data_IF_055956408072
#
_entry.id   IF_055956408072
#
_cell.length_a   1.000
_cell.length_b   1.000
_cell.length_c   1.000
_cell.angle_alpha   90.00
_cell.angle_beta   90.00
_cell.angle_gamma   90.00
#
_symmetry.space_group_name_H-M   'P 1'
#
loop_
_entity.id
_entity.type
_entity.pdbx_description
1 polymer ?
#
# COMPACT_ATOMS: atom_id res chain seq x y z
N UNK A 1 -19.24 -54.73 11.06
CA UNK A 1 -18.08 -54.29 11.45
C UNK A 1 -18.70 -52.94 12.77
N UNK A 2 -18.32 -53.39 13.67
CA UNK A 2 -18.83 -52.48 14.99
C UNK A 2 -18.78 -51.04 15.13
N UNK A 3 -20.11 -50.30 15.68
CA UNK A 3 -20.51 -48.92 15.61
C UNK A 3 -19.43 -48.49 17.15
N UNK A 4 -18.88 -47.60 17.15
CA UNK A 4 -18.34 -47.31 18.63
C UNK A 4 -19.03 -45.56 18.83
N UNK A 5 -20.14 -46.21 19.67
CA UNK A 5 -20.84 -44.68 20.58
C UNK A 5 -19.15 -44.69 21.74
N UNK A 6 -18.99 -43.52 21.94
CA UNK A 6 -18.71 -42.88 22.99
C UNK A 6 -19.30 -41.92 23.52
N UNK A 7 -19.65 -42.07 25.23
CA UNK A 7 -20.60 -40.99 26.12
C UNK A 7 -20.03 -39.79 26.35
N UNK A 8 -20.86 -38.99 26.14
CA UNK A 8 -20.51 -37.58 26.99
C UNK A 8 -20.17 -37.92 28.56
N UNK A 9 -19.45 -36.87 29.24
CA UNK A 9 -19.02 -36.84 30.47
C UNK A 9 -18.67 -35.03 30.84
N UNK A 10 -19.70 -34.52 31.02
CA UNK A 10 -19.79 -33.46 32.32
C UNK A 10 -19.03 -33.20 33.23
N UNK A 11 -17.98 -32.33 33.39
CA UNK A 11 -17.71 -31.62 34.65
C UNK A 11 -17.49 -30.55 35.19
N UNK A 12 -18.37 -30.21 35.81
CA UNK A 12 -18.96 -28.84 36.60
C UNK A 12 -17.96 -28.79 37.57
N UNK A 13 -17.08 -27.65 37.36
CA UNK A 13 -16.62 -27.37 38.99
C UNK A 13 -15.21 -25.89 38.59
N UNK A 14 -15.69 -24.70 39.04
CA UNK A 14 -16.41 -24.34 40.15
C UNK A 14 -15.69 -23.12 40.49
N UNK A 15 -16.62 -22.03 40.76
CA UNK A 15 -16.43 -20.88 40.86
C UNK A 15 -15.28 -20.23 42.00
N UNK A 16 -14.60 -18.99 42.07
CA UNK A 16 -13.77 -18.58 43.34
C UNK A 16 -13.83 -17.17 42.72
N UNK A 17 -14.52 -16.34 43.26
CA UNK A 17 -14.15 -14.82 43.01
C UNK A 17 -13.44 -14.13 43.91
N UNK A 18 -12.58 -13.50 43.45
CA UNK A 18 -11.48 -12.59 44.40
C UNK A 18 -11.49 -11.40 43.97
N UNK A 19 -12.29 -10.85 44.89
CA UNK A 19 -12.16 -9.34 45.41
C UNK A 19 -11.98 -8.21 44.54
N UNK A 20 -12.45 -7.19 44.27
CA UNK A 20 -12.51 -6.05 43.90
C UNK A 20 -11.99 -4.98 44.88
N UNK A 21 -10.88 -4.56 44.79
CA UNK A 21 -10.34 -3.86 46.22
C UNK A 21 -10.02 -2.35 44.99
N UNK A 22 -11.27 -1.61 45.62
CA UNK A 22 -11.20 0.05 45.46
C UNK A 22 -10.19 0.70 45.60
N UNK A 23 -9.08 0.87 44.98
CA UNK A 23 -8.01 1.86 45.66
C UNK A 23 -8.59 3.44 44.92
N UNK A 24 -8.64 3.99 46.24
CA UNK A 24 -9.17 5.22 46.45
C UNK A 24 -8.34 6.47 45.75
N UNK A 25 -9.54 7.38 44.94
CA UNK A 25 -9.04 8.52 44.57
C UNK A 25 -8.18 9.48 45.55
N UNK A 26 -6.97 9.97 45.67
CA UNK A 26 -6.90 11.14 46.16
C UNK A 26 -7.50 12.07 44.97
N UNK A 27 -6.94 13.76 45.45
CA UNK A 27 -7.63 14.70 44.92
C UNK A 27 -5.91 15.12 44.40
N UNK A 28 -5.94 15.36 43.39
CA UNK A 28 -5.16 15.74 42.13
C UNK A 28 -4.51 17.11 42.66
N UNK A 29 -3.16 17.26 43.17
CA UNK A 29 -2.07 18.91 43.11
C UNK A 29 -2.17 19.85 42.14
N UNK A 30 -2.57 20.69 42.10
CA UNK A 30 -2.08 21.33 40.60
C UNK A 30 -0.51 21.84 40.36
N UNK A 31 -0.16 21.21 39.32
CA UNK A 31 1.28 21.45 39.24
C UNK A 31 1.53 21.61 37.67
N UNK A 32 1.72 23.26 37.13
CA UNK A 32 2.26 23.41 36.10
C UNK A 32 2.85 22.96 34.80
N UNK A 33 1.96 23.34 33.93
CA UNK A 33 1.80 23.38 32.37
C UNK A 33 3.62 23.72 31.92
N UNK A 34 4.04 22.38 31.39
CA UNK A 34 5.34 22.65 30.39
C UNK A 34 5.20 22.33 29.56
N UNK A 35 4.97 22.97 28.38
CA UNK A 35 4.63 21.74 27.20
C UNK A 35 5.55 21.22 26.09
N UNK A 36 5.80 19.43 26.64
CA UNK A 36 6.32 19.36 25.71
C UNK A 36 5.74 18.40 24.50
N UNK A 37 6.12 19.30 23.16
CA UNK A 37 5.59 18.57 22.05
C UNK A 37 5.99 17.41 22.08
N UNK A 38 5.16 16.13 22.72
CA UNK A 38 5.66 14.92 22.28
C UNK A 38 5.21 14.30 20.63
N UNK A 39 6.05 14.45 19.89
CA UNK A 39 6.26 13.82 18.41
C UNK A 39 5.81 12.23 19.22
N UNK A 40 4.50 12.03 19.02
CA UNK A 40 3.86 11.23 18.72
C UNK A 40 5.02 9.61 18.29
N UNK A 41 5.28 8.86 19.17
CA UNK A 41 5.88 7.55 18.16
C UNK A 41 5.44 7.42 17.36
N UNK A 42 5.24 6.80 16.40
CA UNK A 42 5.14 6.62 15.04
C UNK A 42 4.55 5.03 15.55
N UNK A 43 2.83 4.67 15.13
CA UNK A 43 2.64 3.11 15.41
C UNK A 43 3.54 2.46 15.01
N UNK A 44 4.45 1.92 15.73
CA UNK A 44 4.84 0.62 14.50
C UNK A 44 3.97 -0.56 14.33
N UNK A 45 3.25 -0.12 12.83
CA UNK A 45 1.94 -1.52 12.78
C UNK A 45 2.08 -2.84 13.70
N UNK A 46 1.38 -3.55 14.36
CA UNK A 46 1.09 -4.78 14.57
C UNK A 46 2.18 -6.12 13.34
N UNK A 47 3.59 -6.61 13.34
CA UNK A 47 3.99 -7.28 13.27
C UNK A 47 3.39 -8.56 12.40
N UNK A 48 1.95 -8.93 12.77
CA UNK A 48 1.19 -9.72 12.03
C UNK A 48 0.75 -9.33 10.73
N UNK A 49 0.15 -7.92 11.01
CA UNK A 49 -0.38 -6.75 10.16
C UNK A 49 0.59 -6.51 8.87
N UNK A 50 1.51 -6.20 9.44
CA UNK A 50 3.10 -5.92 8.23
C UNK A 50 3.24 -7.29 7.66
N UNK A 51 3.18 -8.06 8.17
CA UNK A 51 3.80 -9.37 7.51
C UNK A 51 2.53 -9.63 6.41
N UNK A 52 1.26 -9.83 7.22
CA UNK A 52 0.28 -10.03 6.10
C UNK A 52 -0.02 -8.72 5.16
N UNK A 53 0.47 -7.52 4.88
CA UNK A 53 0.62 -6.82 4.16
C UNK A 53 1.77 -7.37 3.25
N UNK A 54 2.52 -7.55 3.17
CA UNK A 54 3.85 -7.97 2.67
C UNK A 54 3.41 -9.05 1.85
N UNK A 55 2.88 -9.67 1.90
CA UNK A 55 2.16 -11.17 1.86
C UNK A 55 1.09 -10.48 0.64
N UNK A 56 0.10 -9.86 0.97
CA UNK A 56 -0.78 -8.88 -0.23
C UNK A 56 -0.02 -8.09 -0.96
N UNK A 57 1.08 -7.40 -0.79
CA UNK A 57 1.73 -6.48 -1.85
C UNK A 57 2.38 -7.51 -3.11
N UNK A 58 2.90 -8.87 -2.51
CA UNK A 58 3.76 -9.59 -3.13
C UNK A 58 2.78 -9.88 -4.05
N UNK A 59 1.63 -10.97 -3.62
CA UNK A 59 0.66 -11.55 -4.71
C UNK A 59 -0.13 -10.65 -5.71
N UNK A 60 -0.48 -9.73 -5.20
CA UNK A 60 -0.85 -8.18 -6.17
C UNK A 60 -0.32 -8.00 -6.99
N UNK A 61 1.23 -8.07 -7.00
CA UNK A 61 1.90 -7.91 -7.97
C UNK A 61 2.26 -6.07 -8.06
N UNK A 62 2.48 -5.78 -6.81
CA UNK A 62 2.64 -4.16 -6.76
C UNK A 62 3.74 -3.78 -7.67
N UNK A 63 5.12 -4.43 -6.95
CA UNK A 63 5.97 -4.64 -7.35
C UNK A 63 6.40 -4.36 -8.96
N UNK A 64 5.74 -5.03 -9.89
CA UNK A 64 5.76 -5.00 -11.30
C UNK A 64 5.75 -3.84 -12.10
N UNK A 65 4.69 -2.98 -11.48
CA UNK A 65 4.78 -2.14 -11.96
C UNK A 65 5.82 -0.37 -11.08
N UNK A 66 5.56 -0.59 -9.92
CA UNK A 66 6.24 0.27 -8.70
C UNK A 66 7.49 0.31 -8.91
N UNK A 67 7.86 -0.96 -9.32
CA UNK A 67 9.22 -1.24 -8.93
C UNK A 67 10.55 -0.76 -10.17
N UNK A 68 11.47 -0.09 -9.88
CA UNK A 68 12.41 -0.14 -10.85
C UNK A 68 12.99 -1.38 -11.35
N UNK A 69 13.34 -1.79 -12.73
CA UNK A 69 14.06 -3.12 -12.36
C UNK A 69 15.50 -3.43 -12.82
N UNK A 70 16.09 -4.77 -12.45
CA UNK A 70 17.64 -4.73 -12.83
C UNK A 70 17.24 -6.23 -14.28
N UNK A 71 17.51 -5.92 -15.06
CA UNK A 71 17.60 -6.84 -16.22
C UNK A 71 18.72 -7.66 -16.27
N UNK A 72 18.34 -8.84 -16.36
CA UNK A 72 19.11 -10.53 -16.01
C UNK A 72 18.87 -10.80 -17.48
N UNK A 73 19.60 -12.46 -17.60
CA UNK A 73 19.42 -13.30 -18.94
C UNK A 73 17.76 -13.76 -18.40
N UNK A 74 17.11 -13.80 -17.28
CA UNK A 74 16.45 -14.59 -17.23
C UNK A 74 14.77 -13.27 -17.39
N UNK A 75 15.03 -12.20 -17.78
CA UNK A 75 14.26 -11.07 -17.81
C UNK A 75 14.28 -10.02 -16.62
N UNK A 76 13.48 -8.95 -16.45
CA UNK A 76 13.32 -8.19 -15.75
C UNK A 76 13.27 -8.80 -14.52
N UNK A 77 14.26 -8.34 -13.34
CA UNK A 77 13.53 -8.42 -11.65
C UNK A 77 13.38 -6.95 -11.21
N UNK A 78 12.67 -7.02 -9.59
CA UNK A 78 12.58 -5.82 -9.04
C UNK A 78 14.41 -5.41 -8.52
N UNK A 79 14.13 -4.29 -8.52
CA UNK A 79 15.56 -3.67 -8.50
C UNK A 79 15.09 -2.99 -6.70
N UNK A 80 15.68 -4.60 -5.97
CA UNK A 80 15.40 -3.91 -4.20
C UNK A 80 15.96 -3.12 -3.67
N UNK A 81 17.08 -2.42 -4.63
CA UNK A 81 17.32 -1.33 -3.66
C UNK A 81 16.52 -0.06 -4.32
N UNK A 82 16.04 0.10 -4.89
CA UNK A 82 14.62 0.92 -5.14
C UNK A 82 13.00 0.22 -5.44
N UNK A 83 13.02 -0.39 -4.45
CA UNK A 83 11.87 -1.38 -4.65
C UNK A 83 10.73 -0.54 -3.83
N UNK A 84 9.51 -0.29 -5.03
CA UNK A 84 8.39 -0.26 -4.43
C UNK A 84 8.79 1.71 -4.94
N UNK A 85 9.51 2.23 -5.36
CA UNK A 85 10.16 3.38 -5.44
C UNK A 85 9.39 3.80 -6.91
N UNK A 86 8.75 3.59 -7.49
CA UNK A 86 7.73 4.04 -9.14
C UNK A 86 8.64 4.41 -9.76
N UNK A 87 8.42 4.73 -11.29
CA UNK A 87 9.09 5.22 -12.50
C UNK A 87 10.54 6.28 -11.53
N UNK A 88 11.38 5.75 -12.98
CA UNK A 88 12.61 6.94 -11.98
C UNK A 88 12.45 8.13 -12.44
N UNK A 89 12.49 8.99 -11.85
CA UNK A 89 12.47 10.50 -12.62
C UNK A 89 13.56 10.77 -13.43
N UNK A 90 14.61 10.21 -13.49
CA UNK A 90 15.45 10.66 -14.37
C UNK A 90 15.49 9.85 -15.87
N UNK A 91 14.69 9.08 -15.39
CA UNK A 91 14.42 7.96 -16.90
C UNK A 91 13.76 8.75 -18.24
N UNK A 92 14.77 8.71 -19.36
CA UNK A 92 14.44 9.18 -20.23
C UNK A 92 13.56 8.45 -21.46
N UNK A 93 12.22 7.97 -21.46
CA UNK A 93 11.09 7.69 -22.10
C UNK A 93 12.09 6.87 -23.86
N UNK A 94 12.15 5.71 -24.44
CA UNK A 94 12.16 5.81 -25.80
C UNK A 94 11.51 6.33 -26.07
N UNK A 95 11.66 6.57 -27.60
CA UNK A 95 10.98 7.28 -28.83
C UNK A 95 10.10 6.08 -29.21
N UNK A 96 8.54 5.93 -29.80
CA UNK A 96 7.66 4.77 -29.96
C UNK A 96 6.74 5.41 -31.22
N UNK A 97 6.52 4.83 -31.49
CA UNK A 97 5.39 5.12 -32.96
C UNK A 97 4.00 5.12 -32.22
N UNK A 98 3.39 6.16 -32.49
CA UNK A 98 2.39 6.75 -31.77
C UNK A 98 1.16 5.67 -32.21
N UNK A 99 1.25 5.62 -33.77
CA UNK A 99 0.49 4.90 -34.29
C UNK A 99 0.17 3.64 -33.75
N UNK A 100 1.02 3.00 -33.11
CA UNK A 100 0.95 1.55 -32.39
C UNK A 100 -0.08 1.89 -31.29
N UNK A 101 -0.19 2.87 -30.39
CA UNK A 101 -0.84 2.87 -29.18
C UNK A 101 -2.65 3.34 -29.69
N UNK A 102 -3.21 3.48 -30.83
CA UNK A 102 -4.24 3.84 -30.75
C UNK A 102 -5.39 2.58 -30.76
N UNK A 103 -6.77 3.45 -31.11
CA UNK A 103 -7.86 3.03 -30.27
C UNK A 103 -7.64 1.05 -31.11
N UNK A 104 -7.82 0.01 -30.14
CA UNK A 104 -7.71 -1.57 -30.51
C UNK A 104 -6.53 -2.19 -30.82
N UNK A 105 -5.74 -1.25 -30.73
CA UNK A 105 -3.72 -1.59 -31.28
C UNK A 105 -3.33 -1.80 -29.45
N UNK A 106 -2.06 -1.26 -29.35
CA UNK A 106 -0.92 -2.18 -28.67
C UNK A 106 -1.67 -1.18 -27.01
N UNK A 107 -1.34 -1.63 -25.99
CA UNK A 107 -0.53 -0.78 -25.19
C UNK A 107 0.93 -1.09 -24.56
N UNK A 108 1.70 -0.08 -24.72
CA UNK A 108 3.13 -0.48 -24.77
C UNK A 108 3.65 0.07 -23.25
N UNK A 109 4.41 -1.11 -22.69
CA UNK A 109 5.24 -0.77 -21.78
C UNK A 109 6.79 -0.67 -21.95
N UNK A 110 7.05 0.41 -21.01
CA UNK A 110 8.59 0.50 -21.38
C UNK A 110 9.16 -1.03 -20.22
N UNK A 111 10.48 -1.47 -20.97
CA UNK A 111 11.13 -2.88 -20.16
C UNK A 111 11.45 -2.68 -18.83
N UNK A 112 11.40 -1.40 -18.48
CA UNK A 112 11.12 -1.12 -16.79
C UNK A 112 9.43 -1.18 -16.14
N UNK A 113 8.57 -1.44 -16.77
CA UNK A 113 7.01 -1.66 -16.63
C UNK A 113 6.45 -0.69 -15.89
N UNK A 114 7.54 0.83 -15.75
CA UNK A 114 7.15 1.22 -14.73
C UNK A 114 6.74 2.79 -15.33
N UNK A 115 6.40 3.25 -16.87
CA UNK A 115 6.12 3.79 -18.11
C UNK A 115 4.96 3.03 -18.94
N UNK A 116 4.11 3.62 -19.24
CA UNK A 116 3.05 2.94 -20.04
C UNK A 116 2.45 3.78 -21.06
N UNK A 117 2.10 3.79 -22.46
CA UNK A 117 1.98 4.34 -22.93
C UNK A 117 0.81 3.72 -24.33
N UNK A 118 -0.82 4.69 -23.79
CA UNK A 118 -1.98 3.94 -25.15
C UNK A 118 -2.59 5.36 -25.35
N UNK A 119 -4.05 5.22 -25.61
CA UNK A 119 -4.82 6.20 -26.11
C UNK A 119 -4.95 7.57 -25.14
N UNK A 120 -4.63 7.19 -24.03
CA UNK A 120 -4.49 7.66 -22.44
C UNK A 120 -3.39 9.12 -22.77
N UNK A 121 -2.70 8.28 -23.56
CA UNK A 121 -1.16 9.14 -23.13
C UNK A 121 0.24 8.14 -22.42
N UNK A 122 0.64 8.56 -21.97
CA UNK A 122 2.01 8.21 -20.94
C UNK A 122 1.18 8.37 -19.23
N UNK A 123 1.15 7.28 -18.83
CA UNK A 123 0.98 7.31 -17.42
C UNK A 123 2.51 6.36 -16.74
N UNK A 124 2.49 7.18 -15.49
CA UNK A 124 3.94 6.20 -14.70
C UNK A 124 3.44 6.44 -13.56
N UNK A 125 3.90 4.94 -13.06
CA UNK A 125 4.12 4.43 -12.08
C UNK A 125 4.48 5.35 -10.18
N UNK A 126 3.69 5.33 -9.18
CA UNK A 126 3.75 6.16 -8.61
C UNK A 126 4.78 5.54 -7.77
N UNK A 127 5.42 5.90 -6.69
CA UNK A 127 6.25 5.69 -5.16
C UNK A 127 4.88 5.17 -4.27
N UNK A 128 5.23 4.22 -4.03
CA UNK A 128 4.58 4.15 -2.45
C UNK A 128 5.17 3.72 -1.40
N UNK A 129 6.76 4.04 -1.34
CA UNK A 129 7.78 4.56 -0.57
C UNK A 129 7.16 5.24 0.80
N UNK A 130 7.38 5.24 2.26
CA UNK A 130 6.82 6.26 3.21
C UNK A 130 7.79 7.86 3.02
N UNK A 131 8.32 7.80 1.54
CA UNK A 131 9.01 9.17 1.32
C UNK A 131 8.13 10.30 1.54
N UNK A 132 8.38 11.30 1.63
CA UNK A 132 7.00 12.73 1.41
C UNK A 132 7.05 12.53 -0.21
N UNK A 133 7.83 12.11 -1.19
CA UNK A 133 7.90 11.95 -2.75
C UNK A 133 6.72 11.24 -2.90
N UNK A 134 6.29 9.82 -1.51
CA UNK A 134 6.14 8.78 -2.39
C UNK A 134 4.45 8.88 -1.63
N UNK A 135 4.25 7.84 -0.31
CA UNK A 135 2.64 8.14 0.55
C UNK A 135 3.17 9.01 1.93
N UNK A 136 4.23 8.86 1.85
CA UNK A 136 5.28 9.15 3.63
C UNK A 136 3.61 10.13 3.86
N UNK A 137 3.40 11.06 3.40
CA UNK A 137 2.00 12.26 3.91
C UNK A 137 0.79 11.94 3.83
N UNK A 138 0.10 10.47 3.46
CA UNK A 138 -1.52 10.20 2.85
C UNK A 138 -1.33 9.49 4.08
N UNK A 139 -2.85 9.60 4.75
CA UNK A 139 -3.79 8.99 5.66
C UNK A 139 -4.08 7.33 5.34
N UNK A 140 -4.33 6.44 5.91
CA UNK A 140 -4.97 5.51 5.38
C UNK A 140 -6.46 5.50 4.79
N UNK A 141 -7.25 6.84 5.15
CA UNK A 141 -8.13 6.84 4.42
C UNK A 141 -7.89 7.49 2.52
N UNK A 142 -6.40 8.47 2.48
CA UNK A 142 -6.21 8.46 1.13
C UNK A 142 -6.16 7.29 0.54
N UNK A 143 -5.19 6.91 1.19
CA UNK A 143 -4.74 5.50 0.38
C UNK A 143 -5.53 4.35 -0.29
N UNK A 144 -6.90 4.20 0.77
CA UNK A 144 -7.78 3.71 0.83
C UNK A 144 -9.12 4.07 -0.88
N UNK A 145 -9.36 5.57 -0.34
CA UNK A 145 -10.17 5.88 -1.74
C UNK A 145 -9.02 5.90 -2.91
N UNK A 146 -7.69 6.08 -3.30
CA UNK A 146 -6.70 6.18 -4.18
C UNK A 146 -7.15 4.27 -4.77
N UNK A 147 -6.92 3.50 -3.60
CA UNK A 147 -6.71 1.93 -3.91
C UNK A 147 -7.96 1.41 -4.58
N UNK A 148 -9.18 1.67 -4.21
CA UNK A 148 -10.15 1.17 -4.28
C UNK A 148 -11.69 1.71 -5.30
N UNK A 149 -11.25 3.10 -4.66
CA UNK A 149 -11.65 3.93 -5.76
C UNK A 149 -11.05 4.82 -6.79
N UNK A 150 -9.76 4.21 -6.99
CA UNK A 150 -9.07 5.15 -8.38
C UNK A 150 -8.94 6.85 -8.16
N UNK A 151 -9.02 7.34 -7.12
CA UNK A 151 -8.96 8.79 -7.44
C UNK A 151 -7.57 8.94 -6.72
N UNK A 152 -7.43 9.66 -7.95
CA UNK A 152 -5.69 10.44 -7.87
C UNK A 152 -5.28 10.81 -6.26
N UNK A 153 -4.34 10.25 -5.60
CA UNK A 153 -3.76 10.80 -4.29
C UNK A 153 -5.01 10.37 -3.16
N UNK A 154 -6.44 10.18 -3.65
CA UNK A 154 -7.48 9.92 -2.59
C UNK A 154 -8.19 11.27 -2.42
N UNK A 155 -7.87 12.02 -3.33
CA UNK A 155 -8.51 13.28 -2.86
C UNK A 155 -9.83 13.27 -4.20
N UNK A 156 -10.86 13.89 -3.97
CA UNK A 156 -12.40 14.31 -4.39
C UNK A 156 -11.90 15.23 -5.49
N UNK A 157 -12.58 15.48 -6.55
CA UNK A 157 -12.62 16.07 -7.92
C UNK A 157 -11.34 16.26 -8.44
N UNK A 158 -10.36 14.82 -8.48
CA UNK A 158 -9.79 14.95 -8.78
C UNK A 158 -9.47 14.17 -10.02
N UNK A 159 -8.58 13.79 -10.82
CA UNK A 159 -8.36 12.85 -12.16
C UNK A 159 -8.83 11.08 -11.48
N UNK A 160 -8.87 10.21 -11.97
CA UNK A 160 -8.77 9.11 -12.42
C UNK A 160 -6.93 8.67 -12.18
N UNK A 161 -6.83 7.57 -11.09
CA UNK A 161 -5.86 6.48 -11.80
C UNK A 161 -5.97 6.08 -13.01
N UNK A 162 -4.56 6.33 -13.23
CA UNK A 162 -4.36 6.07 -14.91
C UNK A 162 -3.88 4.59 -15.30
N UNK A 163 -4.45 4.08 -16.63
CA UNK A 163 -4.16 3.06 -16.85
C UNK A 163 -2.76 2.65 -16.95
N UNK A 164 -2.10 1.17 -16.28
CA UNK A 164 -2.55 0.19 -16.24
C UNK A 164 -3.16 0.06 -15.06
N UNK A 165 -3.30 1.05 -14.00
CA UNK A 165 -3.54 0.78 -12.17
C UNK A 165 -5.04 -0.14 -12.22
N UNK A 166 -4.90 -1.15 -11.75
CA UNK A 166 -5.75 -2.03 -11.51
C UNK A 166 -6.85 -1.68 -10.66
N UNK A 167 -7.52 -0.47 -10.17
CA UNK A 167 -7.80 0.15 -9.45
C UNK A 167 -9.31 -0.90 -9.13
N UNK A 168 -9.94 -0.80 -10.04
CA UNK A 168 -11.63 -1.63 -10.51
C UNK A 168 -11.41 -2.65 -9.51
N UNK A 169 -10.37 -4.09 -10.27
CA UNK A 169 -10.10 -5.05 -9.49
C UNK A 169 -9.95 -4.90 -7.82
N UNK A 170 -9.86 -3.96 -7.04
CA UNK A 170 -9.70 -3.76 -5.81
C UNK A 170 -10.38 -3.04 -5.39
N UNK A 171 -11.65 -3.12 -5.93
CA UNK A 171 -12.47 -2.16 -5.16
C UNK A 171 -13.23 -2.83 -4.52
N UNK A 172 -13.18 -4.57 -4.43
CA UNK A 172 -13.91 -5.31 -3.29
C UNK A 172 -12.69 -5.46 -2.19
N UNK A 173 -11.30 -5.41 -2.42
CA UNK A 173 -10.12 -5.97 -1.02
C UNK A 173 -11.13 -5.33 0.25
N UNK A 174 -10.98 -6.17 1.11
CA UNK A 174 -11.65 -6.27 2.75
C UNK A 174 -10.66 -4.83 3.29
N UNK A 175 -10.97 -3.98 3.60
CA UNK A 175 -11.15 -3.03 4.48
C UNK A 175 -9.39 -3.55 5.62
N UNK A 176 -9.39 -4.48 6.29
CA UNK A 176 -8.57 -5.23 6.93
C UNK A 176 -7.06 -5.68 6.10
N UNK A 177 -7.29 -6.08 4.97
CA UNK A 177 -6.17 -6.23 4.07
C UNK A 177 -5.69 -4.99 3.41
N UNK A 178 -6.87 -3.57 3.15
CA UNK A 178 -6.06 -2.50 2.36
C UNK A 178 -5.42 -1.77 3.97
N UNK A 179 -5.67 -2.00 4.97
CA UNK A 179 -5.32 -1.82 5.57
C UNK A 179 -3.52 -2.60 6.22
N UNK A 180 -3.84 -3.91 6.08
CA UNK A 180 -2.15 -4.73 6.17
C UNK A 180 -1.75 -3.91 4.65
N UNK A 181 -1.73 -3.97 3.80
CA UNK A 181 -1.21 -3.10 2.49
C UNK A 181 -0.46 -2.41 2.85
N UNK A 182 -1.36 -0.92 3.27
CA UNK A 182 -0.68 0.41 3.91
C UNK A 182 0.12 0.43 5.34
N UNK A 183 -0.04 -0.51 6.09
CA UNK A 183 0.91 -0.75 7.09
C UNK A 183 2.32 -1.01 6.31
N UNK A 184 2.28 -2.14 5.88
CA UNK A 184 3.68 -2.57 5.08
C UNK A 184 4.30 -1.70 4.10
N UNK A 185 3.63 -0.93 3.26
CA UNK A 185 4.25 0.10 2.64
C UNK A 185 4.80 1.20 3.24
N UNK A 186 3.67 1.39 4.91
CA UNK A 186 4.23 2.48 5.49
C UNK A 186 5.79 2.13 6.14
N UNK A 187 5.73 1.07 6.53
CA UNK A 187 6.93 0.47 7.14
C UNK A 187 8.01 -0.08 6.16
N UNK A 188 8.17 0.03 4.95
CA UNK A 188 9.52 0.25 3.89
C UNK A 188 10.48 1.16 4.49
N UNK A 189 11.89 1.34 3.78
CA UNK A 189 12.39 2.04 3.60
C UNK A 189 12.03 3.31 3.13
N UNK A 190 11.96 4.42 3.27
CA UNK A 190 11.74 5.81 2.30
C UNK A 190 12.76 6.19 1.22
N UNK A 191 12.44 5.61 0.42
CA UNK A 191 12.90 6.27 -0.92
C UNK A 191 12.57 7.58 -1.57
N UNK A 192 13.62 8.89 -1.83
CA UNK A 192 12.99 10.29 -2.49
C UNK A 192 13.14 9.68 -3.71
N UNK A 193 12.14 9.73 -4.61
CA UNK A 193 11.75 9.90 -5.72
C UNK A 193 10.36 10.52 -6.37
N UNK A 194 10.87 11.57 -6.87
CA UNK A 194 9.82 12.58 -7.84
C UNK A 194 9.08 12.10 -8.96
N UNK A 195 8.06 11.10 -9.09
CA UNK A 195 7.92 10.68 -10.15
C UNK A 195 7.00 11.58 -11.16
N UNK A 196 7.26 12.06 -12.35
CA UNK A 196 6.83 12.75 -13.09
C UNK A 196 5.21 12.74 -13.47
N UNK A 197 4.84 14.20 -13.65
CA UNK A 197 3.28 14.05 -14.13
C UNK A 197 3.09 13.26 -15.36
N UNK A 198 2.14 12.55 -15.76
CA UNK A 198 1.31 11.95 -16.74
C UNK A 198 1.65 12.80 -17.93
N UNK A 199 2.12 12.21 -19.11
CA UNK A 199 2.08 12.83 -20.60
C UNK A 199 0.48 12.74 -21.15
N UNK A 200 0.12 13.74 -21.96
CA UNK A 200 -1.43 13.70 -21.89
C UNK A 200 -1.19 13.21 -23.89
N UNK A 201 -2.33 12.66 -23.98
CA UNK A 201 -2.61 11.88 -25.23
C UNK A 201 -2.00 13.55 -26.68
N UNK A 202 -1.37 13.38 -27.28
CA UNK A 202 -0.99 14.34 -27.84
C UNK A 202 0.20 14.92 -27.97
N UNK A 203 1.19 14.66 -26.88
CA UNK A 203 2.31 15.74 -26.39
C UNK A 203 3.16 14.21 -26.84
#
# INVERSE_FOLDING_TARGET
MKKWLFSLSIAIAGFSALSFTASHNDPAKPGSATGNHLVAPKPTADPALIKKGEYLVTIMGCADCHSPKKFTPQGPVPDMDRFLSGHNENEKLPPYDRNTVKDGQWAMFTGQMTAVAGIWGVSFAANLTPDETGIGNWTLEQFTKAFQQGKYRGLDNTRMLLPPMPWPQYANVKNEDVKAIFAYLKSLKPIKNTVPMPIPPGQ
#
